data_IF_360565843638
#
_entry.id   IF_360565843638
#
_cell.length_a   1.000
_cell.length_b   1.000
_cell.length_c   1.000
_cell.angle_alpha   90.00
_cell.angle_beta   90.00
_cell.angle_gamma   90.00
#
_symmetry.space_group_name_H-M   'P 1'
#
loop_
_entity.id
_entity.type
_entity.pdbx_description
1 polymer ?
#
# COMPACT_ATOMS: atom_id res chain seq x y z
N UNK A 1 4.13 -1.49 5.83
CA UNK A 1 4.79 -2.53 5.14
C UNK A 1 3.26 -3.33 4.48
N UNK A 2 3.59 -4.08 3.45
CA UNK A 2 2.58 -5.41 3.15
C UNK A 2 3.56 -6.72 3.33
N UNK A 3 2.36 -7.51 3.41
CA UNK A 3 3.32 -9.08 3.83
C UNK A 3 2.27 -9.88 3.58
N UNK A 4 2.39 -11.06 2.61
CA UNK A 4 1.87 -11.48 2.11
C UNK A 4 2.60 -13.08 2.62
N UNK A 5 1.80 -13.56 3.65
CA UNK A 5 2.24 -14.66 4.06
C UNK A 5 2.20 -16.01 3.57
N UNK A 6 2.58 -17.23 3.55
CA UNK A 6 2.90 -18.61 2.81
C UNK A 6 0.98 -19.15 3.05
N UNK A 7 0.16 -18.79 3.68
CA UNK A 7 -0.92 -19.49 3.67
C UNK A 7 -1.91 -19.01 2.20
N UNK A 8 -1.57 -17.67 1.86
CA UNK A 8 -2.34 -17.18 0.92
C UNK A 8 -1.94 -17.06 -0.59
N UNK A 9 -1.50 -18.20 -0.88
CA UNK A 9 -0.59 -18.85 -1.76
C UNK A 9 -1.25 -19.95 -2.12
N UNK A 10 -1.62 -20.67 -3.16
CA UNK A 10 -1.98 -22.05 -3.61
C UNK A 10 -1.33 -23.19 -3.63
N UNK A 11 0.06 -21.99 -4.50
CA UNK A 11 1.21 -23.00 -4.17
C UNK A 11 2.65 -21.89 -3.90
N UNK A 12 3.54 -22.22 -3.05
CA UNK A 12 4.67 -21.58 -2.49
C UNK A 12 5.92 -22.26 -2.33
N UNK A 13 7.28 -22.34 -3.35
CA UNK A 13 8.39 -22.73 -3.16
C UNK A 13 9.15 -21.50 -3.16
N UNK A 14 10.32 -21.35 -1.98
CA UNK A 14 11.45 -19.89 -2.36
C UNK A 14 12.52 -21.08 -1.75
N UNK A 15 13.45 -21.02 -2.59
CA UNK A 15 15.00 -22.02 -2.19
C UNK A 15 15.67 -21.32 -1.52
N UNK A 16 15.80 -20.10 -1.42
CA UNK A 16 16.49 -19.43 -0.19
C UNK A 16 15.86 -18.04 0.07
N UNK A 17 16.19 -17.27 0.89
CA UNK A 17 15.98 -15.96 1.19
C UNK A 17 16.43 -14.89 -0.24
N UNK A 18 15.70 -14.08 -0.60
CA UNK A 18 16.15 -13.20 -1.72
C UNK A 18 15.29 -12.06 -1.57
N UNK A 19 15.88 -10.59 -1.51
CA UNK A 19 15.35 -10.06 -1.81
C UNK A 19 15.55 -8.99 -3.01
N UNK A 20 14.28 -8.60 -3.77
CA UNK A 20 14.39 -7.84 -4.99
C UNK A 20 13.29 -6.18 -5.13
N UNK A 21 14.32 -5.72 -6.06
CA UNK A 21 13.54 -4.57 -6.08
C UNK A 21 12.63 -4.37 -7.77
N UNK A 22 11.63 -3.95 -7.62
CA UNK A 22 10.89 -4.29 -8.70
C UNK A 22 10.33 -2.45 -9.08
N UNK A 23 10.19 -2.12 -10.09
CA UNK A 23 9.77 -0.93 -10.37
C UNK A 23 7.85 -0.84 -10.46
N UNK A 24 7.13 -0.21 -9.52
CA UNK A 24 5.99 -0.17 -9.50
C UNK A 24 5.17 -0.21 -10.39
N UNK A 25 5.46 1.16 -11.21
CA UNK A 25 4.54 1.08 -12.39
C UNK A 25 4.80 0.05 -13.80
N UNK A 26 5.95 -0.60 -14.01
CA UNK A 26 5.68 -2.03 -14.75
C UNK A 26 4.80 -3.07 -14.59
N UNK A 27 5.03 -3.05 -13.08
CA UNK A 27 4.43 -4.17 -12.03
C UNK A 27 2.85 -3.99 -12.53
N UNK A 28 2.34 -2.57 -11.53
CA UNK A 28 0.98 -2.67 -12.05
C UNK A 28 0.37 -2.82 -13.16
N UNK A 29 0.97 -2.13 -14.67
CA UNK A 29 0.72 -2.20 -15.70
C UNK A 29 0.30 -3.78 -15.97
N UNK A 30 1.46 -4.46 -15.61
CA UNK A 30 1.11 -6.09 -16.28
C UNK A 30 0.17 -6.73 -15.18
N UNK A 31 -0.42 -6.52 -14.02
CA UNK A 31 -1.38 -6.79 -13.14
C UNK A 31 -2.52 -6.40 -13.98
N UNK A 32 -2.93 -5.10 -14.22
CA UNK A 32 -4.40 -4.62 -14.94
C UNK A 32 -4.27 -5.56 -16.36
N UNK A 33 -3.10 -5.78 -16.71
CA UNK A 33 -3.08 -6.51 -17.97
C UNK A 33 -3.75 -7.71 -17.90
N UNK A 34 -3.48 -8.22 -16.75
CA UNK A 34 -3.82 -9.70 -16.40
C UNK A 34 -5.31 -9.86 -14.73
N UNK A 35 -5.82 -8.48 -15.03
CA UNK A 35 -7.09 -8.58 -14.16
C UNK A 35 -8.03 -9.60 -14.37
N UNK A 36 -8.25 -9.69 -15.62
CA UNK A 36 -9.55 -10.85 -15.81
C UNK A 36 -9.13 -12.53 -16.10
N UNK A 37 -7.89 -12.80 -15.74
CA UNK A 37 -7.41 -14.37 -15.87
C UNK A 37 -7.52 -14.72 -14.10
N UNK A 38 -7.34 -16.12 -13.83
CA UNK A 38 -8.20 -17.17 -12.98
C UNK A 38 -6.74 -17.00 -11.88
N UNK A 39 -5.51 -17.20 -12.74
CA UNK A 39 -4.54 -17.33 -11.55
C UNK A 39 -3.54 -16.66 -12.25
N UNK A 40 -2.38 -16.34 -11.22
CA UNK A 40 -1.20 -15.67 -11.33
C UNK A 40 -0.10 -16.66 -10.64
N UNK A 41 0.55 -16.52 -11.82
CA UNK A 41 1.90 -17.72 -10.96
C UNK A 41 3.07 -16.51 -11.06
N UNK A 42 3.99 -16.71 -10.22
CA UNK A 42 5.08 -15.59 -9.91
C UNK A 42 6.43 -16.44 -10.11
N UNK A 43 7.37 -16.10 -11.17
CA UNK A 43 8.28 -16.91 -10.75
C UNK A 43 9.67 -15.94 -11.01
N UNK A 44 11.10 -15.81 -10.00
CA UNK A 44 12.04 -14.86 -10.15
C UNK A 44 12.77 -15.69 -10.57
N UNK A 45 13.42 -14.82 -11.80
CA UNK A 45 15.14 -15.54 -12.00
C UNK A 45 16.11 -14.78 -11.62
N UNK A 46 16.64 -14.84 -10.32
CA UNK A 46 17.63 -14.28 -9.82
C UNK A 46 19.14 -13.87 -10.68
N UNK A 47 19.75 -15.38 -11.44
CA UNK A 47 20.59 -15.32 -12.31
C UNK A 47 20.27 -14.38 -13.50
N UNK A 48 19.01 -13.95 -14.00
CA UNK A 48 19.00 -13.39 -14.78
C UNK A 48 18.22 -12.12 -15.15
N UNK A 49 18.28 -11.68 -13.80
CA UNK A 49 17.46 -10.17 -13.28
C UNK A 49 15.79 -9.97 -13.66
N UNK A 50 15.04 -11.16 -13.12
CA UNK A 50 14.04 -11.04 -13.83
C UNK A 50 12.80 -11.71 -12.95
N UNK A 51 11.80 -11.22 -13.45
CA UNK A 51 10.75 -11.49 -12.74
C UNK A 51 9.59 -12.13 -14.36
N UNK A 52 8.90 -13.11 -13.97
CA UNK A 52 8.06 -13.10 -14.86
C UNK A 52 6.86 -13.50 -13.81
N UNK A 53 5.57 -12.70 -14.75
CA UNK A 53 4.13 -13.06 -14.51
C UNK A 53 3.19 -13.91 -15.70
N UNK A 54 3.12 -14.87 -15.02
CA UNK A 54 2.55 -15.70 -15.78
C UNK A 54 1.14 -15.69 -15.25
N UNK A 55 0.00 -15.25 -16.54
CA UNK A 55 -1.41 -15.38 -16.14
C UNK A 55 -1.97 -16.38 -16.82
N UNK A 56 -3.02 -17.05 -15.98
CA UNK A 56 -4.13 -18.71 -16.24
C UNK A 56 -5.30 -18.20 -16.78
N UNK A 57 -5.70 -18.66 -18.08
CA UNK A 57 -7.43 -18.57 -17.74
C UNK A 57 -8.24 -19.59 -17.65
N UNK A 58 -9.20 -19.68 -16.76
CA UNK A 58 -10.13 -20.66 -16.61
C UNK A 58 -10.60 -21.49 -17.66
N UNK A 59 -10.61 -20.83 -19.30
CA UNK A 59 -10.88 -21.66 -20.46
C UNK A 59 -10.01 -21.92 -20.96
N UNK A 60 -9.50 -23.14 -21.19
CA UNK A 60 -8.36 -24.14 -22.08
C UNK A 60 -8.13 -23.14 -23.41
N UNK A 61 -9.32 -22.88 -24.09
CA UNK A 61 -9.63 -21.86 -25.43
C UNK A 61 -8.18 -20.72 -25.14
N UNK A 62 -8.23 -19.84 -23.89
CA UNK A 62 -7.46 -18.63 -24.03
C UNK A 62 -6.07 -19.01 -23.73
N UNK A 63 -5.19 -18.35 -24.39
CA UNK A 63 -4.30 -18.37 -24.54
C UNK A 63 -3.07 -17.77 -23.11
N UNK A 64 -2.21 -18.45 -22.44
CA UNK A 64 -1.42 -17.60 -21.00
C UNK A 64 -1.00 -16.23 -21.27
N UNK A 65 -1.42 -15.42 -20.60
CA UNK A 65 -0.28 -14.26 -20.89
C UNK A 65 0.75 -14.13 -20.27
N UNK A 66 1.73 -13.42 -20.70
CA UNK A 66 3.47 -13.97 -19.92
C UNK A 66 3.25 -12.31 -19.70
N UNK A 67 4.01 -11.63 -18.87
CA UNK A 67 4.75 -10.59 -18.54
C UNK A 67 6.03 -10.67 -17.90
N UNK A 68 7.11 -10.16 -18.50
CA UNK A 68 8.66 -10.45 -17.85
C UNK A 68 8.73 -8.65 -16.82
N UNK A 69 9.57 -8.65 -15.53
CA UNK A 69 9.81 -7.87 -14.97
C UNK A 69 11.62 -7.64 -14.82
N UNK A 70 12.18 -6.57 -14.82
CA UNK A 70 13.48 -6.44 -14.89
C UNK A 70 13.52 -5.73 -13.47
N UNK A 71 14.60 -6.51 -12.74
CA UNK A 71 14.93 -5.94 -11.21
C UNK A 71 15.48 -4.67 -11.36
N UNK A 72 15.59 -3.73 -10.30
CA UNK A 72 16.22 -2.53 -10.40
C UNK A 72 17.58 -2.66 -9.78
N UNK A 73 18.41 -2.41 -10.61
CA UNK A 73 19.92 -2.09 -9.42
C UNK A 73 20.26 -0.38 -9.86
N UNK A 74 21.08 -0.57 -8.77
CA UNK A 74 21.78 -1.03 -7.53
C UNK A 74 20.24 -1.09 -6.14
N UNK A 75 20.02 -2.45 -6.10
CA UNK A 75 19.11 -2.82 -4.94
C UNK A 75 19.95 -1.49 -4.12
N UNK A 76 18.99 -0.64 -3.31
CA UNK A 76 19.35 0.08 -1.86
C UNK A 76 18.66 -0.20 -0.87
N UNK A 77 19.44 -0.68 0.29
CA UNK A 77 19.35 -1.28 1.32
C UNK A 77 17.94 -0.34 2.07
N UNK A 78 16.62 -0.43 1.99
CA UNK A 78 15.59 0.15 2.25
C UNK A 78 14.74 -0.53 3.62
N UNK A 79 15.90 -0.75 4.44
CA UNK A 79 15.40 -1.56 6.05
C UNK A 79 14.41 -0.31 6.10
N UNK A 80 13.50 -0.56 6.56
CA UNK A 80 12.12 0.35 7.66
C UNK A 80 13.40 0.33 9.07
N UNK A 81 12.98 1.58 9.56
CA UNK A 81 13.49 2.10 10.06
C UNK A 81 12.83 1.43 11.50
N UNK A 82 13.48 1.26 12.73
CA UNK A 82 12.45 1.21 13.67
C UNK A 82 11.64 2.28 14.38
N UNK A 83 10.52 2.10 13.75
CA UNK A 83 8.86 2.98 13.78
C UNK A 83 8.93 2.82 15.58
N UNK A 84 9.52 3.58 16.58
CA UNK A 84 8.89 3.87 17.50
C UNK A 84 7.74 4.52 17.61
N UNK A 85 6.85 3.81 17.86
CA UNK A 85 5.22 4.51 17.88
C UNK A 85 5.12 4.21 19.60
N UNK A 86 4.94 5.69 20.49
CA UNK A 86 4.37 5.96 21.77
C UNK A 86 3.21 6.76 21.57
N UNK A 87 2.51 6.51 20.38
CA UNK A 87 1.37 7.38 19.99
C UNK A 87 -0.35 6.84 20.85
N UNK A 88 -1.24 7.17 20.63
CA UNK A 88 -2.71 7.18 20.65
C UNK A 88 -2.74 6.22 19.42
N UNK A 89 -3.55 5.16 19.67
CA UNK A 89 -4.08 4.15 18.61
C UNK A 89 -5.37 4.23 18.42
N UNK A 90 -6.00 5.05 16.87
CA UNK A 90 -7.68 4.51 16.79
C UNK A 90 -7.77 3.91 15.48
N UNK A 91 -8.78 3.11 15.44
CA UNK A 91 -8.79 2.65 13.81
C UNK A 91 -10.52 3.29 13.42
N UNK A 92 -10.93 3.20 12.10
CA UNK A 92 -11.63 3.78 11.50
C UNK A 92 -12.21 3.03 10.16
N UNK A 93 -13.18 2.62 9.65
CA UNK A 93 -13.32 2.19 8.36
C UNK A 93 -12.52 2.94 7.31
N UNK A 94 -11.88 1.98 6.38
CA UNK A 94 -10.99 2.42 5.18
C UNK A 94 -11.99 3.50 3.99
N UNK A 95 -13.06 3.26 3.94
CA UNK A 95 -14.37 4.16 2.84
C UNK A 95 -14.27 5.11 3.56
N UNK A 96 -14.71 5.31 5.22
CA UNK A 96 -15.01 6.29 6.00
C UNK A 96 -13.81 7.64 5.70
N UNK A 97 -12.45 6.97 6.34
CA UNK A 97 -11.13 7.43 6.21
C UNK A 97 -10.70 8.48 4.85
N UNK A 98 -10.94 6.99 3.63
CA UNK A 98 -11.10 8.28 2.67
C UNK A 98 -11.89 9.42 2.36
N UNK A 99 -13.15 9.50 2.35
CA UNK A 99 -14.06 10.33 2.11
C UNK A 99 -13.70 11.19 2.96
N UNK A 100 -13.37 11.45 4.50
CA UNK A 100 -12.87 12.18 5.37
C UNK A 100 -11.78 13.22 4.72
N UNK A 101 -10.20 12.29 4.15
CA UNK A 101 -9.16 13.24 3.12
C UNK A 101 -9.96 13.55 2.00
N UNK A 102 -10.78 13.67 0.91
CA UNK A 102 -11.13 13.61 0.07
C UNK A 102 -12.25 15.14 0.03
N UNK A 103 -12.99 15.42 1.06
CA UNK A 103 -13.88 16.46 1.79
C UNK A 103 -12.43 17.45 2.34
N UNK A 104 -11.90 17.08 2.47
CA UNK A 104 -10.30 17.55 3.03
C UNK A 104 -9.45 18.54 1.36
N UNK A 105 -9.41 18.13 0.90
CA UNK A 105 -8.77 18.11 -0.63
C UNK A 105 -9.68 19.26 -1.28
N UNK A 106 -11.03 19.33 -1.03
CA UNK A 106 -11.75 20.01 -1.88
C UNK A 106 -11.32 21.46 -1.31
N UNK A 107 -10.94 22.01 -0.16
CA UNK A 107 -10.11 23.24 0.64
C UNK A 107 -9.05 23.29 -0.17
N UNK A 108 -8.83 24.08 -1.27
CA UNK A 108 -7.56 24.19 -2.01
C UNK A 108 -6.42 24.74 -1.36
N UNK A 109 -6.96 25.18 -0.10
CA UNK A 109 -5.94 26.04 0.82
C UNK A 109 -5.13 25.25 1.72
N UNK A 110 -4.99 24.13 2.05
CA UNK A 110 -4.51 23.14 2.92
C UNK A 110 -3.47 21.95 2.53
N UNK A 111 -2.34 21.75 2.29
CA UNK A 111 -1.67 20.70 2.31
C UNK A 111 -1.33 19.69 3.35
N UNK A 112 -2.22 20.29 4.65
CA UNK A 112 -2.15 19.57 5.94
C UNK A 112 -3.44 19.30 6.99
N UNK A 113 -3.74 17.97 7.05
CA UNK A 113 -4.94 17.74 7.83
C UNK A 113 -4.20 17.44 9.30
N UNK A 114 -4.61 18.23 10.08
CA UNK A 114 -4.62 18.04 11.71
C UNK A 114 -5.18 16.58 12.22
N UNK A 115 -5.30 15.89 13.12
CA UNK A 115 -5.48 15.10 13.39
C UNK A 115 -5.29 14.72 15.03
N UNK A 116 -6.50 15.65 15.50
CA UNK A 116 -6.22 15.18 17.13
C UNK A 116 -7.30 14.10 18.06
N UNK A 117 -6.51 14.09 18.99
CA UNK A 117 -7.50 12.67 19.76
C UNK A 117 -7.39 12.70 21.24
N UNK A 118 -8.63 13.21 21.66
CA UNK A 118 -8.99 13.80 23.20
C UNK A 118 -9.96 12.72 23.87
N UNK A 119 -9.60 12.01 24.89
CA UNK A 119 -10.33 11.03 25.70
C UNK A 119 -11.12 10.19 24.52
N UNK A 120 -12.18 9.81 24.08
CA UNK A 120 -12.83 8.87 23.51
C UNK A 120 -13.21 9.71 21.76
N UNK A 121 -12.91 10.94 21.66
CA UNK A 121 -13.17 11.43 20.36
C UNK A 121 -11.55 11.75 19.48
N UNK A 122 -11.69 11.66 18.75
CA UNK A 122 -11.18 11.79 17.25
C UNK A 122 -11.76 12.94 16.18
N UNK A 123 -10.58 13.71 16.07
CA UNK A 123 -11.26 15.23 15.30
C UNK A 123 -9.86 15.63 14.09
N UNK A 124 -10.63 15.51 12.95
CA UNK A 124 -9.87 16.06 11.38
C UNK A 124 -10.38 17.50 11.24
N UNK A 125 -9.29 18.02 11.63
CA UNK A 125 -9.36 19.68 11.09
C UNK A 125 -7.62 19.95 10.34
N UNK A 126 -8.39 21.55 9.48
CA UNK A 126 -7.36 22.20 8.41
C UNK A 126 -6.77 23.05 9.20
N UNK A 127 -5.47 23.89 8.89
CA UNK A 127 -5.22 25.07 9.25
C UNK A 127 -5.65 25.87 8.69
N UNK A 128 -5.60 27.45 9.38
CA UNK A 128 -5.58 27.59 10.71
C UNK A 128 -6.63 27.79 11.59
N UNK A 129 -7.15 27.05 11.26
CA UNK A 129 -8.90 26.63 12.65
C UNK A 129 -7.17 25.89 14.51
N UNK A 130 -6.62 27.33 14.40
CA UNK A 130 -6.44 26.80 16.06
C UNK A 130 -7.47 26.39 16.77
N UNK A 131 -7.77 25.62 17.14
CA UNK A 131 -8.44 25.93 18.56
C UNK A 131 -8.31 26.98 19.24
N UNK A 132 -9.10 27.95 19.16
CA UNK A 132 -8.89 28.99 20.63
C UNK A 132 -9.30 28.41 21.67
N UNK A 133 -8.87 28.03 22.68
CA UNK A 133 -9.33 27.66 24.15
C UNK A 133 -10.72 28.33 24.35
N UNK A 134 -11.96 28.17 24.09
CA UNK A 134 -12.73 28.61 25.03
C UNK A 134 -12.43 28.61 26.78
N UNK A 135 -11.89 29.40 26.82
CA UNK A 135 -11.44 29.53 28.60
C UNK A 135 -12.55 30.11 28.93
N UNK A 136 -13.97 29.63 29.27
CA UNK A 136 -14.91 30.36 29.98
C UNK A 136 -14.11 30.69 31.72
N UNK A 137 -13.74 31.54 31.85
CA UNK A 137 -13.70 31.59 33.39
C UNK A 137 -14.88 31.57 34.23
N UNK A 138 -15.19 30.38 34.99
CA UNK A 138 -15.87 29.95 36.02
C UNK A 138 -15.89 30.82 36.88
N UNK A 139 -16.68 32.47 37.44
CA UNK A 139 -16.76 33.17 38.48
C UNK A 139 -16.02 33.15 39.42
#
# INVERSE_FOLDING_TARGET
MMSMPQPLFAEYSVDRNHISIVSLPPLHNALVDGETFATLNISIEEEQNKIFLTFEASSPSTLPLNRELTFVVPMEDWSPGPVKFDGKIFSIESELFTDIIQLFSAFNEADAILITAFGSKVTFSVPPFAETPLTEEIS
#
